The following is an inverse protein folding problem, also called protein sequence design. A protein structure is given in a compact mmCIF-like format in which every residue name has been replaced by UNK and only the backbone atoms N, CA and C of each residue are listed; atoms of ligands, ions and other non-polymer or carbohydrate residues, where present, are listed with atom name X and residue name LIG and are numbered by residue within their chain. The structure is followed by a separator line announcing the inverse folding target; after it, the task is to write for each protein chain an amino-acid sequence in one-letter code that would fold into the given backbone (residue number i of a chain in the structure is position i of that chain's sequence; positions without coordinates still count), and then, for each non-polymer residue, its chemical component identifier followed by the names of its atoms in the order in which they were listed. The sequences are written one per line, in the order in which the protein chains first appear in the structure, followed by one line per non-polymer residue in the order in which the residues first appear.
data_IF_999693523916
#
_entry.id   IF_999693523916
#
_cell.length_a   1.000
_cell.length_b   1.000
_cell.length_c   1.000
_cell.angle_alpha   90.00
_cell.angle_beta   90.00
_cell.angle_gamma   90.00
#
_symmetry.space_group_name_H-M   'P 1'
#
loop_
_entity.id
_entity.type
_entity.pdbx_description
1 polymer ?
#
# COMPACT_ATOMS: atom_id res chain seq x y z
N UNK A 1 -5.91 -6.84 -45.66
CA UNK A 1 -5.36 -5.56 -45.09
C UNK A 1 -4.39 -6.77 -44.22
N UNK A 2 -3.33 -7.32 -44.98
CA UNK A 2 -2.43 -7.43 -43.64
C UNK A 2 -1.10 -6.88 -44.16
N UNK A 3 -0.48 -6.11 -43.16
CA UNK A 3 1.08 -5.88 -43.30
C UNK A 3 1.22 -4.38 -41.95
N UNK A 4 1.02 -4.74 -41.19
CA UNK A 4 1.45 -3.33 -40.36
C UNK A 4 1.92 -3.92 -39.26
N UNK A 5 2.53 -5.37 -39.00
CA UNK A 5 2.79 -5.72 -37.25
C UNK A 5 4.22 -6.29 -37.56
N UNK A 6 4.91 -6.39 -38.82
CA UNK A 6 6.61 -6.89 -38.75
C UNK A 6 7.15 -5.23 -38.85
N UNK A 7 7.08 -3.87 -38.60
CA UNK A 7 7.89 -3.23 -38.73
C UNK A 7 8.12 -2.89 -37.24
N UNK A 8 7.15 -2.98 -36.11
CA UNK A 8 8.37 -2.79 -34.59
C UNK A 8 9.13 -3.70 -33.74
N UNK A 9 8.82 -4.93 -35.09
CA UNK A 9 10.04 -6.16 -34.51
C UNK A 9 11.58 -5.67 -34.73
N UNK A 10 11.48 -4.68 -36.13
CA UNK A 10 13.44 -4.28 -36.90
C UNK A 10 13.79 -3.45 -36.05
N UNK A 11 13.20 -2.77 -35.17
CA UNK A 11 13.84 -1.55 -34.15
C UNK A 11 13.80 -1.98 -32.91
N UNK A 12 13.36 -3.64 -32.43
CA UNK A 12 13.37 -3.54 -30.57
C UNK A 12 14.92 -3.57 -30.55
N UNK A 13 15.19 -3.03 -29.00
CA UNK A 13 16.59 -3.26 -28.81
C UNK A 13 16.14 -4.41 -27.69
N UNK A 14 17.45 -5.62 -28.01
CA UNK A 14 17.74 -6.64 -26.98
C UNK A 14 17.16 -6.30 -25.63
N UNK A 15 16.62 -7.06 -24.85
CA UNK A 15 16.52 -6.68 -23.19
C UNK A 15 17.56 -7.27 -22.50
N UNK A 16 17.70 -6.08 -21.96
CA UNK A 16 18.58 -6.25 -21.00
C UNK A 16 18.19 -7.26 -19.43
N UNK A 17 18.85 -7.74 -18.95
CA UNK A 17 18.66 -8.98 -17.31
C UNK A 17 18.93 -7.57 -16.25
N UNK A 18 17.89 -7.75 -15.33
CA UNK A 18 17.96 -7.01 -14.12
C UNK A 18 18.97 -7.79 -13.39
N UNK A 19 20.36 -7.58 -13.22
CA UNK A 19 21.26 -8.58 -12.49
C UNK A 19 20.68 -8.40 -11.17
N UNK A 20 20.98 -8.91 -10.03
CA UNK A 20 21.51 -9.44 -8.30
C UNK A 20 22.14 -8.11 -8.03
N UNK A 21 21.67 -6.86 -7.72
CA UNK A 21 22.77 -5.65 -7.07
C UNK A 21 21.52 -5.33 -6.08
N UNK A 22 22.95 -4.48 -5.47
CA UNK A 22 21.73 -2.95 -4.61
C UNK A 22 21.08 -2.03 -5.46
N UNK A 23 20.06 -1.56 -5.05
CA UNK A 23 19.37 -0.27 -5.66
C UNK A 23 19.36 0.73 -4.85
N UNK A 24 19.00 1.83 -5.05
CA UNK A 24 18.80 2.44 -4.14
C UNK A 24 16.71 2.51 -4.51
N UNK A 25 15.96 2.65 -3.51
CA UNK A 25 14.92 2.48 -3.55
C UNK A 25 14.33 3.34 -2.18
N UNK A 26 13.07 3.78 -2.57
CA UNK A 26 12.39 4.92 -1.62
C UNK A 26 11.80 4.31 -0.39
N UNK A 27 11.75 4.48 0.66
CA UNK A 27 10.81 4.06 1.58
C UNK A 27 10.51 4.56 2.52
N UNK A 28 8.85 4.75 2.68
CA UNK A 28 7.81 5.52 3.65
C UNK A 28 8.46 5.75 5.38
N UNK A 29 9.05 6.21 6.03
CA UNK A 29 9.11 6.54 7.21
C UNK A 29 8.02 6.84 7.95
N UNK A 30 7.87 4.90 8.67
CA UNK A 30 6.32 4.64 9.38
C UNK A 30 6.75 5.25 10.71
N UNK A 31 5.31 5.06 11.40
CA UNK A 31 4.99 5.51 13.16
C UNK A 31 5.72 4.70 13.74
N UNK A 32 5.64 2.98 13.15
CA UNK A 32 5.93 1.96 13.67
C UNK A 32 7.66 1.44 13.64
N UNK A 33 8.41 2.86 13.08
CA UNK A 33 9.59 3.06 13.09
C UNK A 33 10.13 3.57 14.50
N UNK A 34 9.50 4.52 15.14
CA UNK A 34 9.67 5.07 15.86
C UNK A 34 8.70 4.51 17.39
N UNK A 35 7.97 4.50 16.92
CA UNK A 35 6.84 4.35 18.69
C UNK A 35 5.66 3.46 17.88
N UNK A 36 5.64 2.44 17.92
CA UNK A 36 4.00 1.42 17.70
C UNK A 36 3.13 1.82 18.45
N UNK A 37 2.77 2.61 19.52
CA UNK A 37 2.38 2.70 20.96
C UNK A 37 1.27 3.73 20.47
N UNK A 38 1.90 4.50 19.62
CA UNK A 38 1.55 6.27 20.01
C UNK A 38 1.27 6.61 18.41
N UNK A 39 -0.15 7.24 17.84
CA UNK A 39 -0.46 7.25 16.59
C UNK A 39 -0.68 8.90 16.46
N UNK A 40 -0.14 9.89 17.38
CA UNK A 40 -0.72 11.22 17.69
C UNK A 40 0.17 11.86 17.04
N UNK A 41 1.34 11.70 16.18
CA UNK A 41 1.82 12.29 15.61
C UNK A 41 2.40 12.53 13.92
N UNK A 42 2.89 13.21 13.64
CA UNK A 42 3.48 13.02 12.34
C UNK A 42 4.87 13.06 12.27
N UNK A 43 6.16 12.24 11.55
CA UNK A 43 7.25 12.30 10.34
C UNK A 43 7.58 13.27 9.66
N UNK A 44 8.32 13.56 9.49
CA UNK A 44 9.29 14.68 8.37
C UNK A 44 10.82 14.15 8.24
N UNK A 45 10.96 13.97 7.02
CA UNK A 45 10.02 13.45 5.88
C UNK A 45 9.65 12.43 5.39
N UNK A 46 8.46 12.67 4.98
CA UNK A 46 7.23 11.02 4.99
C UNK A 46 8.24 9.63 3.98
N UNK A 47 9.41 9.95 3.33
CA UNK A 47 9.90 9.05 2.54
C UNK A 47 11.63 9.34 2.41
N UNK A 48 12.36 8.19 2.49
CA UNK A 48 13.89 7.98 2.79
C UNK A 48 14.40 7.12 1.86
N UNK A 49 15.58 7.47 1.05
CA UNK A 49 16.16 6.70 0.27
C UNK A 49 16.75 5.22 1.17
N UNK A 50 17.01 4.68 0.96
CA UNK A 50 17.23 2.83 1.56
C UNK A 50 17.30 2.42 0.35
N UNK A 51 19.14 1.80 0.74
CA UNK A 51 19.42 0.63 -0.23
C UNK A 51 18.65 -0.79 0.18
N UNK A 52 18.66 -1.62 -1.26
CA UNK A 52 18.30 -2.80 -1.63
C UNK A 52 18.51 -3.61 -2.55
N UNK A 53 18.21 -4.84 -2.22
CA UNK A 53 18.83 -6.06 -2.84
C UNK A 53 17.33 -6.23 -4.24
N UNK A 54 17.62 -5.80 -5.56
CA UNK A 54 16.95 -6.12 -6.44
C UNK A 54 17.41 -6.53 -7.50
N UNK A 55 16.35 -7.13 -8.54
CA UNK A 55 16.94 -7.77 -9.81
C UNK A 55 16.92 -9.67 -9.67
N UNK A 56 16.88 -10.10 -10.87
CA UNK A 56 16.43 -11.76 -10.82
C UNK A 56 18.47 -12.15 -11.26
N UNK A 57 17.71 -13.35 -10.65
CA UNK A 57 18.91 -14.46 -11.07
C UNK A 57 18.68 -15.38 -12.50
N UNK A 58 20.07 -16.20 -12.65
CA UNK A 58 19.73 -16.84 -14.09
C UNK A 58 18.71 -18.01 -13.77
N UNK A 59 18.63 -18.43 -12.47
CA UNK A 59 17.62 -19.75 -12.32
C UNK A 59 16.38 -19.14 -11.09
N UNK A 60 15.52 -20.17 -11.69
CA UNK A 60 14.34 -19.21 -10.70
C UNK A 60 14.56 -20.62 -9.18
N UNK A 61 15.40 -21.36 -8.93
CA UNK A 61 15.76 -21.85 -7.99
C UNK A 61 16.09 -20.51 -7.37
N UNK A 62 17.30 -19.66 -7.66
CA UNK A 62 18.14 -19.04 -6.76
C UNK A 62 17.04 -17.93 -6.67
N UNK A 63 17.21 -16.90 -5.51
CA UNK A 63 16.41 -16.12 -5.07
C UNK A 63 17.70 -14.99 -4.86
N UNK A 64 17.35 -13.69 -5.40
CA UNK A 64 18.71 -12.77 -4.88
C UNK A 64 17.86 -11.95 -3.35
N UNK A 65 19.16 -12.00 -2.94
CA UNK A 65 19.18 -11.88 -1.66
C UNK A 65 20.10 -11.02 -0.27
N UNK A 66 20.38 -10.22 0.37
CA UNK A 66 21.33 -9.78 1.07
C UNK A 66 22.56 -10.62 1.94
N UNK A 67 23.77 -10.26 1.50
CA UNK A 67 24.76 -10.90 2.52
C UNK A 67 25.73 -10.40 3.17
N UNK A 68 25.10 -8.59 3.79
CA UNK A 68 25.43 -8.02 4.30
C UNK A 68 24.68 -6.84 4.54
N UNK A 69 24.27 -6.48 5.84
CA UNK A 69 23.48 -5.43 6.15
C UNK A 69 24.07 -4.52 6.87
N UNK A 70 23.64 -3.19 6.58
CA UNK A 70 24.08 -1.56 7.68
C UNK A 70 23.11 -1.16 8.01
N UNK A 71 22.60 -1.27 9.40
CA UNK A 71 22.02 -0.30 9.62
C UNK A 71 22.37 1.63 10.04
N UNK A 72 21.55 2.04 9.48
CA UNK A 72 21.85 3.64 9.98
C UNK A 72 20.91 4.38 10.26
N UNK A 73 21.12 4.67 11.50
CA UNK A 73 20.22 6.33 12.38
C UNK A 73 19.96 7.68 11.48
N UNK A 74 18.94 7.84 10.99
CA UNK A 74 18.21 8.69 10.72
C UNK A 74 17.61 9.79 11.41
N UNK A 75 17.61 10.92 11.52
CA UNK A 75 17.18 11.88 12.78
C UNK A 75 15.91 12.90 11.64
N UNK A 76 14.97 12.75 11.95
CA UNK A 76 13.57 13.20 11.43
C UNK A 76 12.57 14.16 12.45
N UNK A 77 12.23 14.72 11.83
CA UNK A 77 11.19 15.95 12.64
C UNK A 77 9.73 14.88 12.55
N UNK A 78 9.49 15.25 14.46
CA UNK A 78 8.14 14.46 14.95
C UNK A 78 7.38 16.02 14.95
N UNK A 79 6.36 16.04 14.81
CA UNK A 79 5.42 16.67 14.72
C UNK A 79 4.10 16.34 15.53
N UNK A 80 3.78 16.66 16.81
CA UNK A 80 2.51 16.32 17.57
C UNK A 80 2.16 17.51 17.36
N UNK A 81 0.26 17.35 17.33
CA UNK A 81 -0.41 18.83 17.46
C UNK A 81 -1.10 18.41 19.32
N UNK A 82 -0.30 19.32 19.85
CA UNK A 82 -0.78 19.91 21.27
C UNK A 82 -1.88 21.37 20.83
N UNK A 83 -3.15 21.14 21.72
CA UNK A 83 -3.92 22.11 22.08
C UNK A 83 -4.18 23.00 20.89
N UNK A 84 -4.33 22.42 19.75
CA UNK A 84 -4.21 22.81 18.33
C UNK A 84 -3.11 23.34 17.72
N UNK A 85 -2.02 23.45 18.38
CA UNK A 85 -0.44 23.92 18.01
C UNK A 85 0.49 22.92 17.54
N UNK A 86 1.13 22.99 16.65
CA UNK A 86 1.99 21.86 15.92
C UNK A 86 3.40 22.22 17.08
N UNK A 87 4.16 20.99 17.41
CA UNK A 87 4.68 21.11 18.52
C UNK A 87 5.89 20.39 17.21
N UNK A 88 7.06 20.58 17.53
CA UNK A 88 8.24 19.84 16.62
C UNK A 88 9.33 20.11 17.85
N UNK A 89 9.45 18.35 17.46
CA UNK A 89 10.56 17.49 17.90
C UNK A 89 11.54 16.75 17.31
N UNK A 90 12.83 16.50 17.74
CA UNK A 90 14.11 15.62 16.56
C UNK A 90 13.38 14.25 17.61
N UNK A 91 13.45 13.62 16.29
CA UNK A 91 13.31 12.08 16.91
C UNK A 91 14.36 11.20 15.87
N UNK A 92 15.13 10.08 16.21
CA UNK A 92 15.58 9.44 15.60
C UNK A 92 15.20 7.90 14.76
N UNK A 93 15.12 7.57 13.37
CA UNK A 93 14.38 6.36 13.04
C UNK A 93 15.48 5.70 12.62
N UNK A 94 15.74 4.45 12.65
CA UNK A 94 16.65 2.78 11.70
C UNK A 94 15.99 2.79 10.61
N UNK A 95 16.99 2.66 9.71
CA UNK A 95 16.77 2.12 8.58
C UNK A 95 17.54 1.10 8.36
N UNK A 96 17.72 0.11 7.29
CA UNK A 96 18.18 -1.27 7.18
C UNK A 96 18.96 -0.98 5.50
N UNK A 97 19.93 -0.83 5.04
CA UNK A 97 20.52 -0.85 3.89
C UNK A 97 20.98 -2.53 3.79
N UNK A 98 21.08 -2.57 2.24
CA UNK A 98 21.76 -4.27 1.82
C UNK A 98 23.23 -3.42 1.22
N UNK A 99 24.20 -4.03 1.75
CA UNK A 99 25.46 -3.50 1.28
C UNK A 99 25.71 -4.36 0.26
N UNK A 100 25.50 -5.67 0.62
CA UNK A 100 26.07 -6.91 -0.81
C UNK A 100 25.24 -7.42 -0.83
N UNK A 101 24.63 -7.82 -2.34
CA UNK A 101 24.26 -8.98 -2.47
C UNK A 101 24.34 -9.98 -3.54
N UNK A 102 23.81 -11.67 -3.05
CA UNK A 102 23.82 -12.77 -3.78
C UNK A 102 23.03 -13.94 -4.21
N UNK A 103 23.10 -14.52 -5.58
CA UNK A 103 22.17 -15.25 -5.45
C UNK A 103 22.40 -16.53 -4.57
N UNK A 104 21.34 -16.77 -4.24
CA UNK A 104 21.08 -18.41 -2.72
C UNK A 104 20.31 -19.08 -3.32
N UNK A 105 20.20 -20.20 -3.64
CA UNK A 105 19.11 -21.31 -3.18
C UNK A 105 17.73 -20.98 -2.63
N UNK A 106 16.66 -20.69 -2.94
CA UNK A 106 15.72 -20.42 -2.10
C UNK A 106 15.13 -21.60 -1.12
N UNK A 107 14.77 -20.90 -0.07
CA UNK A 107 14.33 -21.44 1.09
C UNK A 107 13.37 -22.65 0.58
N UNK A 108 13.62 -23.65 0.82
CA UNK A 108 12.32 -24.66 0.28
C UNK A 108 11.43 -24.36 1.42
N UNK A 109 10.17 -23.77 0.72
CA UNK A 109 9.21 -23.56 1.22
C UNK A 109 8.58 -25.12 0.91
N UNK A 110 7.69 -25.53 2.28
CA UNK A 110 7.21 -26.88 2.27
C UNK A 110 6.56 -26.50 1.23
N UNK A 111 6.27 -27.10 -0.02
CA UNK A 111 5.54 -27.36 -0.74
C UNK A 111 4.33 -28.48 -0.46
N UNK A 112 3.34 -27.46 -0.09
CA UNK A 112 1.75 -28.12 -0.05
C UNK A 112 1.84 -29.32 -1.39
N UNK A 113 2.37 -30.07 -1.66
CA UNK A 113 2.14 -31.20 -2.48
C UNK A 113 0.61 -31.83 -2.22
N UNK A 114 -0.30 -30.84 -3.10
CA UNK A 114 -1.46 -31.79 -3.25
C UNK A 114 -1.28 -32.88 -4.88
N UNK A 115 -0.43 -33.89 -3.45
CA UNK A 115 -0.20 -35.01 -4.42
C UNK A 115 -1.15 -36.07 -4.09
N UNK A 116 -1.96 -36.71 -5.00
CA UNK A 116 -3.08 -37.65 -4.33
C UNK A 116 -2.20 -39.01 -4.04
N UNK A 117 -2.02 -39.77 -3.11
CA UNK A 117 -2.28 -40.56 -2.85
C UNK A 117 -2.77 -41.31 -1.80
N UNK A 118 -3.01 -42.48 -1.41
CA UNK A 118 -4.36 -43.08 -0.76
C UNK A 118 -4.25 -43.57 0.53
N UNK A 119 -5.65 -42.82 1.52
CA UNK A 119 -5.97 -43.39 2.63
C UNK A 119 -4.74 -43.83 3.70
N UNK A 120 -4.68 -43.04 4.86
CA UNK A 120 -3.79 -43.58 5.93
C UNK A 120 -4.71 -42.49 6.62
N UNK A 121 -5.77 -42.93 7.75
CA UNK A 121 -6.02 -42.16 8.84
C UNK A 121 -5.12 -41.82 9.74
N UNK A 122 -5.70 -40.38 9.98
CA UNK A 122 -5.11 -38.80 11.07
C UNK A 122 -5.78 -39.30 12.44
N UNK A 123 -5.61 -39.48 13.60
CA UNK A 123 -6.24 -39.93 14.81
C UNK A 123 -5.90 -38.01 15.13
N UNK A 124 -7.09 -37.23 15.25
CA UNK A 124 -6.96 -36.25 15.98
C UNK A 124 -7.47 -36.08 17.73
N UNK A 125 -6.50 -35.55 18.83
CA UNK A 125 -7.45 -35.39 19.56
C UNK A 125 -8.05 -34.32 19.61
N UNK A 126 -9.52 -34.50 20.17
CA UNK A 126 -10.69 -33.47 20.37
C UNK A 126 -10.04 -33.19 21.81
N UNK A 127 -10.61 -31.78 21.43
CA UNK A 127 -11.48 -31.72 22.81
C UNK A 127 -11.74 -30.05 22.76
N UNK A 128 -13.49 -30.32 22.46
CA UNK A 128 -14.16 -28.85 22.99
C UNK A 128 -14.02 -27.56 22.51
N UNK A 129 -14.65 -27.01 22.08
CA UNK A 129 -16.20 -26.80 21.56
C UNK A 129 -16.52 -25.14 21.84
N UNK A 130 -17.57 -25.05 20.48
CA UNK A 130 -18.30 -23.46 20.55
C UNK A 130 -18.89 -23.44 19.28
N UNK A 131 -19.66 -23.58 19.69
CA UNK A 131 -20.96 -23.58 17.67
C UNK A 131 -21.39 -22.14 17.62
N UNK A 132 -21.09 -21.95 16.12
CA UNK A 132 -20.85 -21.13 15.32
C UNK A 132 -22.40 -21.19 14.27
N UNK A 133 -23.45 -21.04 14.54
CA UNK A 133 -24.81 -21.04 13.70
C UNK A 133 -24.19 -20.54 12.31
N UNK A 134 -24.02 -21.64 11.13
CA UNK A 134 -23.79 -20.69 9.72
C UNK A 134 -24.83 -19.77 9.36
N UNK A 135 -24.57 -18.92 8.34
CA UNK A 135 -25.40 -18.05 7.70
C UNK A 135 -24.66 -18.10 6.32
N UNK A 136 -25.11 -18.65 5.71
CA UNK A 136 -24.65 -18.80 4.15
C UNK A 136 -25.00 -17.69 3.51
N UNK A 137 -23.51 -17.28 2.46
CA UNK A 137 -23.91 -15.97 1.89
C UNK A 137 -24.83 -16.58 0.48
N UNK A 138 -25.30 -16.09 0.16
CA UNK A 138 -26.13 -15.65 -0.98
C UNK A 138 -26.68 -14.56 -1.27
N UNK A 139 -26.40 -13.71 -1.91
CA UNK A 139 -27.33 -12.49 -2.24
C UNK A 139 -28.02 -11.61 -2.01
N UNK A 140 -27.00 -10.62 -2.31
CA UNK A 140 -27.24 -9.08 -2.15
C UNK A 140 -26.64 -8.07 -3.27
N UNK A 141 -26.99 -8.80 -4.41
CA UNK A 141 -26.86 -8.13 -5.79
C UNK A 141 -28.46 -7.72 -6.41
N UNK A 142 -29.73 -7.66 -5.70
CA UNK A 142 -30.67 -7.10 -6.14
C UNK A 142 -31.41 -5.96 -5.04
N UNK A 143 -30.86 -5.51 -3.83
CA UNK A 143 -31.52 -4.40 -4.04
C UNK A 143 -31.01 -2.93 -4.46
N UNK A 144 -29.99 -2.84 -5.36
CA UNK A 144 -30.19 -1.24 -6.18
C UNK A 144 -30.92 -1.12 -6.41
N UNK A 145 -32.42 -1.67 -7.45
CA UNK A 145 -33.45 -1.10 -8.02
C UNK A 145 -34.80 -0.77 -7.86
N UNK A 146 -34.76 -0.03 -6.39
CA UNK A 146 -36.06 0.23 -5.57
C UNK A 146 -35.68 1.52 -4.62
N UNK A 147 -34.97 2.42 -5.25
CA UNK A 147 -34.93 3.80 -4.89
C UNK A 147 -35.13 5.42 -5.79
N UNK A 148 -35.79 4.54 -7.04
CA UNK A 148 -36.23 5.63 -7.83
C UNK A 148 -37.71 5.62 -7.90
N UNK A 149 -38.49 6.20 -7.03
CA UNK A 149 -40.20 7.03 -7.34
C UNK A 149 -40.30 7.62 -4.99
N UNK A 150 -40.45 8.60 -4.93
CA UNK A 150 -40.81 8.86 -3.92
C UNK A 150 -40.84 10.23 -3.72
N UNK A 151 -41.76 11.35 -3.99
CA UNK A 151 -42.21 12.41 -4.02
C UNK A 151 -42.41 12.98 -2.09
N UNK A 152 -41.62 13.80 -1.71
CA UNK A 152 -42.71 14.62 -0.74
C UNK A 152 -42.18 16.10 -0.77
N UNK A 153 -43.19 16.97 -0.13
CA UNK A 153 -43.37 17.72 0.25
C UNK A 153 -42.62 18.94 1.37
N UNK A 154 -42.64 20.12 1.26
CA UNK A 154 -41.99 21.03 1.84
C UNK A 154 -42.51 21.26 3.23
N UNK A 155 -42.05 20.90 4.56
CA UNK A 155 -42.25 21.85 6.21
C UNK A 155 -41.52 21.51 6.77
N UNK A 156 -40.77 22.49 7.57
CA UNK A 156 -40.58 21.92 9.28
C UNK A 156 -39.02 22.03 9.30
N UNK A 157 -37.73 23.05 9.66
CA UNK A 157 -37.16 23.60 10.80
C UNK A 157 -37.20 22.33 11.42
N UNK A 158 -36.16 21.89 12.01
CA UNK A 158 -35.01 22.75 13.51
C UNK A 158 -34.08 21.74 13.24
N UNK A 159 -32.74 22.66 13.77
CA UNK A 159 -31.63 22.28 14.56
C UNK A 159 -30.92 21.17 13.66
N UNK A 160 -29.21 21.76 13.48
CA UNK A 160 -28.18 20.77 12.66
C UNK A 160 -27.37 21.89 13.36
N UNK A 161 -26.38 20.81 14.04
CA UNK A 161 -24.75 21.16 14.62
C UNK A 161 -23.68 22.23 13.88
N UNK A 162 -23.67 23.05 14.64
CA UNK A 162 -22.40 23.39 14.31
C UNK A 162 -21.36 23.15 13.68
N UNK A 163 -20.65 21.97 14.11
CA UNK A 163 -19.54 21.25 13.34
C UNK A 163 -19.08 20.97 11.74
N UNK A 164 -20.34 20.80 11.24
CA UNK A 164 -20.56 20.15 10.10
C UNK A 164 -20.71 21.19 9.10
N UNK A 165 -20.72 22.37 8.99
CA UNK A 165 -20.62 23.88 8.38
C UNK A 165 -19.46 24.33 7.72
N UNK A 166 -17.93 24.19 8.76
CA UNK A 166 -16.60 24.43 8.17
C UNK A 166 -16.04 23.39 7.55
N UNK A 167 -16.22 22.36 7.16
CA UNK A 167 -15.82 21.32 6.57
C UNK A 167 -16.67 21.80 5.01
N UNK A 168 -17.41 22.36 4.87
CA UNK A 168 -18.25 22.30 3.63
C UNK A 168 -17.50 23.40 2.77
N UNK A 169 -17.43 24.56 3.85
CA UNK A 169 -16.79 25.68 3.82
C UNK A 169 -15.39 25.51 2.89
N UNK A 170 -14.56 25.19 3.58
CA UNK A 170 -12.95 25.19 3.06
C UNK A 170 -12.63 24.16 1.89
N UNK A 171 -13.69 23.08 1.65
CA UNK A 171 -13.44 22.45 0.60
C UNK A 171 -13.57 23.18 -0.68
N UNK A 172 -14.19 23.63 -0.42
CA UNK A 172 -14.78 24.85 -1.95
C UNK A 172 -14.03 26.31 -2.31
N UNK A 173 -13.39 26.48 -1.03
CA UNK A 173 -12.57 27.69 -1.13
C UNK A 173 -11.45 27.69 -1.37
N UNK A 174 -10.62 26.50 -1.14
CA UNK A 174 -9.06 25.83 -1.69
C UNK A 174 -8.92 24.89 -3.54
N UNK A 175 -10.33 24.51 -3.58
CA UNK A 175 -10.63 24.08 -4.90
C UNK A 175 -10.37 25.43 -6.01
N UNK A 176 -10.84 27.17 -6.04
CA UNK A 176 -11.25 27.81 -6.60
C UNK A 176 -9.84 29.11 -6.76
N UNK A 177 -8.70 29.23 -5.74
CA UNK A 177 -7.52 29.58 -5.49
C UNK A 177 -6.52 29.12 -6.13
N UNK A 178 -6.11 28.03 -6.18
CA UNK A 178 -4.94 26.99 -6.94
C UNK A 178 -5.06 27.06 -8.15
N UNK A 179 -5.66 26.95 -8.94
CA UNK A 179 -6.03 26.53 -10.37
C UNK A 179 -6.99 27.59 -11.49
N UNK A 180 -6.02 28.65 -11.54
CA UNK A 180 -6.86 29.27 -12.48
C UNK A 180 -5.92 29.69 -14.14
N UNK A 181 -4.94 28.94 -14.19
CA UNK A 181 -3.60 28.52 -15.23
C UNK A 181 -3.50 27.62 -15.77
N UNK A 182 -4.00 26.44 -15.52
CA UNK A 182 -4.05 25.39 -16.52
C UNK A 182 -5.91 25.37 -18.05
N UNK A 183 -6.80 26.11 -17.88
CA UNK A 183 -7.89 26.08 -18.61
C UNK A 183 -8.03 26.96 -19.95
N UNK A 184 -6.15 27.22 -20.18
CA UNK A 184 -6.11 27.82 -21.54
C UNK A 184 -4.98 27.20 -22.58
N UNK A 185 -5.18 25.89 -22.82
CA UNK A 185 -4.46 25.15 -23.61
C UNK A 185 -5.06 23.81 -24.10
N UNK A 186 -6.48 23.46 -24.16
CA UNK A 186 -7.32 23.00 -24.33
C UNK A 186 -8.49 23.75 -25.70
N UNK A 187 -8.16 24.91 -25.98
CA UNK A 187 -8.71 25.56 -26.77
C UNK A 187 -8.00 26.24 -28.02
N UNK A 188 -7.28 25.67 -28.59
CA UNK A 188 -6.41 25.70 -30.13
C UNK A 188 -6.44 24.24 -30.95
#
# INVERSE_FOLDING_TARGET
MVQNSKLGSYYAQPAQQALCKVRTEVVEVTRAMLDRSNANFLLWPPCVEVQRCSGCCNTKSLQCVPVVTHTRYLQVMKIEYINKRPTYAKAVVSVVDHVECRCQPAPRLPVSTSGMTPEGTLSLPLEKGTVWLGRTHLGLEKLFSLLHTGHITPAGSMGLNPILRIQKMLVTQVATRLFPQWIILVLK
#
